data_IF_242147858329
#
_entry.id   IF_242147858329
#
_cell.length_a   1.000
_cell.length_b   1.000
_cell.length_c   1.000
_cell.angle_alpha   90.00
_cell.angle_beta   90.00
_cell.angle_gamma   90.00
#
_symmetry.space_group_name_H-M   'P 1'
#
loop_
_entity.id
_entity.type
_entity.pdbx_description
1 polymer ?
#
# COMPACT_ATOMS: atom_id res chain seq x y z
N UNK A 1 1.56 -5.09 9.89
CA UNK A 1 1.95 -4.85 11.65
C UNK A 1 3.28 -4.47 11.55
N UNK A 2 4.23 -4.50 10.86
CA UNK A 2 5.51 -3.97 11.18
C UNK A 2 5.77 -2.84 10.52
N UNK A 3 5.39 -1.61 10.31
CA UNK A 3 5.35 -0.68 10.21
C UNK A 3 5.73 0.50 10.73
N UNK A 4 4.81 0.67 12.01
CA UNK A 4 5.06 1.62 13.07
C UNK A 4 6.53 1.08 13.48
N UNK A 5 7.21 -0.23 14.02
CA UNK A 5 8.42 -0.11 14.42
C UNK A 5 9.40 -0.36 13.65
N UNK A 6 9.10 -0.19 12.30
CA UNK A 6 9.87 0.26 11.48
C UNK A 6 10.71 1.41 10.85
N UNK A 7 9.09 2.40 11.11
CA UNK A 7 9.49 3.78 11.84
C UNK A 7 10.56 3.97 13.11
N UNK A 8 10.36 3.34 13.90
CA UNK A 8 10.66 3.90 15.11
C UNK A 8 12.51 3.16 15.18
N UNK A 9 12.62 1.98 14.15
CA UNK A 9 14.04 2.26 14.58
C UNK A 9 14.58 2.76 13.17
N UNK A 10 14.25 3.76 11.85
CA UNK A 10 14.32 4.58 11.33
C UNK A 10 14.87 5.89 12.14
N UNK A 11 13.68 5.84 13.22
CA UNK A 11 14.03 7.62 14.17
C UNK A 11 15.04 7.29 15.24
N UNK A 12 15.34 6.12 15.51
CA UNK A 12 16.38 5.31 16.30
C UNK A 12 17.98 5.71 15.50
N UNK A 13 18.08 4.83 14.41
CA UNK A 13 19.30 4.86 13.71
C UNK A 13 19.48 6.81 13.31
N UNK A 14 18.36 7.68 13.51
CA UNK A 14 18.51 9.03 12.82
C UNK A 14 18.90 10.29 14.43
N UNK A 15 18.19 9.26 15.56
CA UNK A 15 18.74 9.54 17.22
C UNK A 15 20.44 9.50 17.50
N UNK A 16 21.27 8.69 16.60
CA UNK A 16 22.15 7.90 17.22
C UNK A 16 22.10 7.00 17.87
N UNK A 17 21.21 6.09 17.84
CA UNK A 17 21.53 4.43 18.41
C UNK A 17 21.36 4.02 17.24
N UNK A 18 22.57 3.95 16.12
CA UNK A 18 22.56 3.55 15.30
C UNK A 18 22.11 1.57 14.98
N UNK A 19 22.97 1.16 16.11
CA UNK A 19 23.11 -0.18 16.06
C UNK A 19 21.44 -0.92 16.70
N UNK A 20 21.04 -0.88 17.47
CA UNK A 20 19.87 -1.26 17.96
C UNK A 20 19.05 -0.50 16.36
N UNK A 21 19.01 0.39 16.30
CA UNK A 21 17.91 1.22 15.17
C UNK A 21 17.80 0.54 13.92
N UNK A 22 19.20 0.08 13.24
CA UNK A 22 19.82 -0.81 12.21
C UNK A 22 18.93 -2.39 12.64
N UNK A 23 19.30 -3.12 13.67
CA UNK A 23 19.03 -4.19 13.99
C UNK A 23 17.25 -4.26 13.90
N UNK A 24 16.21 -3.37 14.36
CA UNK A 24 15.31 -3.28 14.26
C UNK A 24 14.70 -3.13 13.28
N UNK A 25 14.99 -2.25 11.95
CA UNK A 25 14.90 -1.86 10.66
C UNK A 25 15.43 -3.46 10.03
N UNK A 26 16.19 -3.93 9.98
CA UNK A 26 16.37 -5.09 9.58
C UNK A 26 15.96 -6.64 10.00
N UNK A 27 15.81 -6.62 10.84
CA UNK A 27 14.50 -7.68 11.04
C UNK A 27 12.88 -7.68 10.92
N UNK A 28 12.40 -6.06 10.89
CA UNK A 28 11.48 -5.99 10.84
C UNK A 28 10.83 -5.52 8.77
N UNK A 29 11.84 -5.00 8.06
CA UNK A 29 11.66 -5.19 7.21
C UNK A 29 11.58 -6.44 6.45
N UNK A 30 12.53 -7.39 7.22
CA UNK A 30 12.36 -8.66 6.59
C UNK A 30 11.07 -9.58 7.21
N UNK A 31 10.68 -9.48 8.09
CA UNK A 31 8.76 -9.72 8.41
C UNK A 31 7.96 -9.07 7.24
N UNK A 32 8.62 -7.75 7.13
CA UNK A 32 7.13 -7.39 6.10
C UNK A 32 7.12 -7.66 4.96
N UNK A 33 8.67 -7.77 4.31
CA UNK A 33 8.84 -8.50 3.47
C UNK A 33 7.65 -9.76 3.01
N UNK A 34 8.33 -10.81 3.98
CA UNK A 34 7.93 -12.31 4.42
C UNK A 34 6.73 -12.05 4.31
N UNK A 35 5.55 -11.28 5.13
CA UNK A 35 4.08 -11.17 4.65
C UNK A 35 3.42 -11.02 3.56
N UNK A 36 4.16 -10.96 2.44
CA UNK A 36 4.02 -10.91 0.88
C UNK A 36 2.71 -9.83 0.67
N UNK A 37 2.63 -8.85 1.18
CA UNK A 37 2.06 -7.71 1.08
C UNK A 37 2.88 -6.27 -0.31
N UNK A 38 3.43 -6.76 -1.36
CA UNK A 38 4.23 -5.87 -1.97
C UNK A 38 3.53 -4.30 -1.99
N UNK A 39 2.37 -4.44 -2.41
CA UNK A 39 1.59 -3.07 -2.30
C UNK A 39 1.64 -2.05 -0.98
N UNK A 40 1.46 -2.91 -0.18
CA UNK A 40 1.47 -2.34 1.38
C UNK A 40 2.96 -1.77 1.79
N UNK A 41 3.89 -2.67 1.00
CA UNK A 41 5.20 -2.40 1.24
C UNK A 41 6.00 -1.08 0.48
N UNK A 42 5.20 -1.12 -0.62
CA UNK A 42 5.55 0.02 -1.40
C UNK A 42 4.79 1.41 -0.86
N UNK A 43 3.94 1.29 -0.33
CA UNK A 43 3.10 2.40 0.43
C UNK A 43 3.74 2.93 1.21
N UNK A 44 4.69 1.81 2.27
CA UNK A 44 5.21 2.41 3.57
C UNK A 44 6.45 2.95 3.03
N UNK A 45 7.22 2.57 1.70
CA UNK A 45 8.78 3.37 1.39
C UNK A 45 8.61 4.90 0.93
N UNK A 46 7.24 4.84 0.77
CA UNK A 46 6.91 6.40 0.24
C UNK A 46 6.45 7.26 2.03
N UNK A 47 6.50 6.56 2.95
CA UNK A 47 6.49 7.37 4.12
C UNK A 47 7.57 6.94 4.30
N UNK A 48 8.90 6.22 4.67
CA UNK A 48 9.51 5.98 4.86
C UNK A 48 10.87 7.58 4.21
N UNK A 49 10.56 7.41 2.66
CA UNK A 49 11.44 8.73 1.97
C UNK A 49 10.85 10.05 2.45
N UNK A 50 9.30 10.42 2.79
CA UNK A 50 8.97 11.37 3.43
C UNK A 50 9.49 12.00 5.06
N UNK A 51 10.17 10.57 5.91
CA UNK A 51 10.57 10.52 6.86
C UNK A 51 11.90 11.01 6.53
N UNK A 52 12.61 10.67 5.35
CA UNK A 52 14.33 10.64 4.62
C UNK A 52 14.42 12.24 4.34
N UNK A 53 13.43 12.85 3.78
CA UNK A 53 13.43 14.63 3.29
C UNK A 53 13.09 15.48 4.36
N UNK A 54 12.11 14.46 5.85
CA UNK A 54 12.51 15.94 6.54
C UNK A 54 13.82 16.14 7.96
N UNK A 55 14.25 14.63 8.04
CA UNK A 55 15.68 14.37 8.40
C UNK A 55 16.48 15.24 7.93
N UNK A 56 16.74 14.77 6.71
CA UNK A 56 17.58 15.58 5.58
C UNK A 56 17.42 17.51 5.79
N UNK A 57 16.34 18.01 5.97
CA UNK A 57 15.87 19.46 5.88
C UNK A 57 16.44 19.69 6.94
N UNK A 58 16.34 19.26 8.52
CA UNK A 58 16.56 19.29 9.66
C UNK A 58 18.09 18.91 9.43
N UNK A 59 18.94 18.65 8.92
CA UNK A 59 20.74 17.93 9.09
C UNK A 59 21.21 18.98 8.13
N UNK A 60 20.40 19.45 6.83
CA UNK A 60 20.67 20.96 6.03
C UNK A 60 20.91 22.14 7.31
N UNK A 61 19.53 22.47 8.25
CA UNK A 61 19.30 23.59 8.78
C UNK A 61 20.63 23.17 10.30
N UNK A 62 20.86 22.20 10.91
CA UNK A 62 21.78 22.15 11.43
C UNK A 62 23.21 22.11 11.51
N UNK A 63 23.51 22.02 9.86
CA UNK A 63 24.50 21.75 9.69
C UNK A 63 25.23 20.42 10.11
N UNK A 64 24.60 19.46 9.94
CA UNK A 64 24.85 18.04 10.58
C UNK A 64 25.16 16.64 9.42
N UNK A 65 25.08 17.40 8.12
CA UNK A 65 25.17 16.42 6.78
C UNK A 65 25.79 15.31 6.71
N UNK A 66 27.07 15.12 7.88
CA UNK A 66 27.73 14.62 7.80
C UNK A 66 27.68 13.37 8.77
N UNK A 67 26.74 13.46 9.95
CA UNK A 67 26.05 12.29 10.86
C UNK A 67 25.07 12.12 10.12
N UNK A 68 24.10 13.05 9.37
CA UNK A 68 22.91 12.44 8.31
C UNK A 68 23.52 11.32 7.46
N UNK A 69 24.59 11.44 6.68
CA UNK A 69 25.13 10.42 5.68
C UNK A 69 25.38 9.37 6.58
N UNK A 70 26.22 9.61 7.39
CA UNK A 70 26.46 8.39 8.42
C UNK A 70 24.83 7.40 8.47
N UNK A 71 24.43 7.79 9.12
CA UNK A 71 22.98 7.32 9.63
C UNK A 71 22.46 6.73 8.11
N UNK A 72 22.29 7.77 7.19
CA UNK A 72 21.34 7.27 6.14
C UNK A 72 22.13 5.80 5.25
N UNK A 73 23.84 5.49 5.84
CA UNK A 73 24.00 4.61 4.88
C UNK A 73 23.86 3.38 5.85
N UNK A 74 23.72 3.12 7.47
CA UNK A 74 23.27 2.66 8.15
C UNK A 74 22.03 1.96 8.00
N UNK A 75 21.08 2.89 7.49
CA UNK A 75 19.88 2.48 7.34
C UNK A 75 19.85 1.94 6.06
N UNK A 76 20.36 1.97 4.97
CA UNK A 76 20.24 1.52 3.73
C UNK A 76 21.05 0.23 3.86
N UNK A 77 21.96 -0.17 4.50
CA UNK A 77 22.82 -1.55 4.57
C UNK A 77 21.83 -2.19 5.28
N UNK A 78 20.82 -1.95 6.64
CA UNK A 78 20.03 -2.75 7.33
C UNK A 78 18.62 -2.47 6.39
N UNK A 79 18.44 -2.00 5.42
CA UNK A 79 17.27 -2.86 4.82
C UNK A 79 17.75 -3.50 4.22
N UNK A 80 19.07 -2.91 3.31
CA UNK A 80 19.27 -4.40 2.38
C UNK A 80 19.78 -5.34 2.98
N UNK A 81 19.72 -5.48 3.76
CA UNK A 81 20.21 -6.96 4.49
C UNK A 81 18.54 -7.85 4.73
N UNK A 82 17.82 -6.70 4.90
CA UNK A 82 16.76 -7.00 5.52
C UNK A 82 15.58 -7.94 4.37
N UNK A 83 16.09 -7.27 2.96
CA UNK A 83 15.25 -7.65 1.59
C UNK A 83 16.07 -8.85 1.34
N UNK A 84 17.47 -8.99 1.52
CA UNK A 84 18.29 -10.25 0.80
C UNK A 84 17.71 -11.44 1.00
N UNK A 85 16.69 -11.26 2.77
CA UNK A 85 16.15 -12.60 3.47
C UNK A 85 15.04 -13.10 2.51
N UNK A 86 14.86 -12.15 2.06
CA UNK A 86 13.80 -12.69 0.97
C UNK A 86 13.53 -12.25 -0.51
N UNK A 87 14.86 -12.57 -1.24
CA UNK A 87 15.16 -11.98 -2.46
C UNK A 87 14.60 -13.25 -3.25
N UNK A 88 14.59 -14.74 -2.58
CA UNK A 88 14.10 -15.82 -3.04
C UNK A 88 12.54 -15.76 -3.87
N UNK A 89 12.07 -14.96 -2.70
CA UNK A 89 10.29 -15.19 -2.50
C UNK A 89 10.04 -13.84 -3.49
N UNK A 90 10.92 -12.77 -3.48
CA UNK A 90 10.44 -11.74 -4.49
C UNK A 90 11.06 -11.72 -6.14
N UNK A 91 11.99 -12.58 -6.00
CA UNK A 91 12.28 -13.00 -7.14
C UNK A 91 11.27 -14.10 -8.19
N UNK A 92 10.84 -15.16 -7.17
CA UNK A 92 9.22 -16.12 -8.12
C UNK A 92 8.00 -15.34 -7.73
N UNK A 93 8.20 -14.65 -7.18
CA UNK A 93 6.86 -13.11 -7.42
C UNK A 93 7.06 -12.40 -8.69
N UNK A 94 8.10 -11.92 -9.01
CA UNK A 94 8.76 -10.93 -10.04
C UNK A 94 8.49 -12.28 -11.01
N UNK A 95 9.10 -13.02 -11.50
CA UNK A 95 8.77 -14.24 -12.12
C UNK A 95 7.27 -14.58 -12.99
N UNK A 96 6.72 -15.19 -11.84
CA UNK A 96 5.22 -15.08 -11.71
C UNK A 96 4.52 -14.01 -12.35
N UNK A 97 4.43 -12.88 -11.69
CA UNK A 97 3.16 -11.49 -12.13
C UNK A 97 3.96 -11.43 -13.61
N UNK A 98 4.96 -12.08 -13.95
CA UNK A 98 5.27 -11.85 -15.96
C UNK A 98 4.47 -12.69 -16.83
N UNK A 99 3.65 -14.13 -15.91
CA UNK A 99 2.62 -14.84 -16.74
C UNK A 99 1.12 -14.76 -16.03
N UNK A 100 1.20 -13.85 -15.52
CA UNK A 100 -0.69 -13.25 -14.75
C UNK A 100 -0.64 -12.27 -15.36
N UNK A 101 -2.20 -11.66 -15.74
CA UNK A 101 -3.02 -10.97 -16.75
C UNK A 101 -2.16 -9.84 -16.35
N UNK A 102 -1.39 -9.62 -16.14
CA UNK A 102 -0.74 -8.05 -15.65
C UNK A 102 0.57 -8.03 -16.97
N UNK A 103 0.96 -9.32 -17.29
CA UNK A 103 1.87 -9.92 -18.43
C UNK A 103 1.63 -9.78 -19.57
N UNK A 104 2.46 -9.67 -20.95
CA UNK A 104 1.78 -10.53 -22.27
C UNK A 104 0.56 -11.09 -21.91
N UNK A 105 -0.23 -11.06 -22.46
CA UNK A 105 -1.35 -12.15 -23.05
C UNK A 105 -0.80 -13.17 -24.15
N UNK A 106 -0.41 -14.34 -24.09
CA UNK A 106 -0.44 -15.26 -25.09
C UNK A 106 -1.91 -15.75 -25.68
N UNK A 107 -2.73 -15.37 -24.90
CA UNK A 107 -4.17 -15.93 -25.43
C UNK A 107 -4.77 -14.68 -25.96
N UNK A 108 -4.56 -14.83 -27.96
CA UNK A 108 -5.34 -13.34 -28.37
C UNK A 108 -6.94 -13.58 -28.17
N UNK A 109 -7.44 -13.05 -27.61
CA UNK A 109 -8.97 -13.12 -27.76
C UNK A 109 -9.20 -11.90 -28.85
N UNK A 110 -9.71 -12.77 -29.90
CA UNK A 110 -10.35 -11.99 -31.43
C UNK A 110 -11.65 -11.62 -30.69
N UNK A 111 -11.23 -10.42 -31.07
CA UNK A 111 -12.99 -9.66 -30.57
C UNK A 111 -13.44 -8.46 -29.66
N UNK A 112 -12.14 -7.92 -28.47
CA UNK A 112 -11.87 -6.40 -27.92
C UNK A 112 -11.33 -5.59 -29.09
N UNK A 113 -11.56 -4.39 -28.93
CA UNK A 113 -11.12 -3.10 -29.54
C UNK A 113 -9.69 -2.22 -28.80
N UNK A 114 -9.59 -3.23 -27.11
CA UNK A 114 -8.72 -2.59 -26.57
C UNK A 114 -7.37 -3.62 -26.43
N UNK A 115 -6.65 -3.68 -27.62
CA UNK A 115 -5.55 -4.47 -27.52
C UNK A 115 -4.10 -3.32 -26.62
N UNK A 116 -4.16 -3.05 -25.60
CA UNK A 116 -2.80 -3.05 -24.94
C UNK A 116 -2.26 -3.86 -25.03
N UNK A 117 -0.91 -3.90 -25.60
CA UNK A 117 0.11 -5.12 -25.66
C UNK A 117 1.00 -5.44 -24.54
N UNK A 118 0.85 -4.54 -23.38
CA UNK A 118 1.19 -4.83 -22.53
C UNK A 118 0.49 -4.41 -21.06
N UNK A 119 -0.19 -4.85 -19.96
CA UNK A 119 -0.88 -4.00 -18.76
C UNK A 119 -2.45 -4.67 -19.10
N UNK A 120 -2.73 -4.33 -18.28
CA UNK A 120 -4.09 -4.42 -17.59
C UNK A 120 -5.29 -3.42 -18.54
N UNK A 121 -6.44 -4.41 -19.11
CA UNK A 121 -7.28 -3.76 -20.13
C UNK A 121 -7.61 -2.30 -19.05
N UNK A 122 -8.45 -1.17 -19.63
CA UNK A 122 -9.01 0.20 -19.17
C UNK A 122 -9.77 -0.25 -18.35
N UNK A 123 -11.03 -1.25 -18.89
CA UNK A 123 -11.94 -1.44 -18.31
C UNK A 123 -12.00 -1.78 -17.10
N UNK A 124 -10.50 -3.14 -17.04
CA UNK A 124 -10.62 -3.64 -15.34
C UNK A 124 -10.21 -2.94 -14.90
N UNK A 125 -8.95 -1.61 -15.23
CA UNK A 125 -8.78 -0.74 -14.01
C UNK A 125 -9.79 0.01 -13.79
N UNK A 126 -10.22 0.62 -14.74
CA UNK A 126 -11.20 1.46 -14.14
C UNK A 126 -12.61 1.37 -13.36
N UNK A 127 -13.29 -0.05 -13.31
CA UNK A 127 -14.22 -1.14 -12.51
C UNK A 127 -14.33 -0.46 -11.07
N UNK A 128 -13.17 -0.60 -10.44
CA UNK A 128 -12.77 -0.06 -9.17
C UNK A 128 -12.38 1.05 -8.82
N UNK A 129 -12.10 2.15 -9.85
CA UNK A 129 -12.01 3.68 -9.34
C UNK A 129 -13.30 4.25 -8.95
N UNK A 130 -12.91 5.24 -7.96
CA UNK A 130 -13.80 6.36 -7.17
C UNK A 130 -13.75 7.02 -8.42
N UNK A 131 -15.39 7.20 -8.44
CA UNK A 131 -16.15 8.77 -9.03
C UNK A 131 -15.58 10.44 -8.81
N UNK A 132 -15.20 10.81 -9.52
CA UNK A 132 -15.20 12.45 -8.69
C UNK A 132 -15.90 12.84 -7.68
N UNK A 133 -16.82 12.59 -7.55
CA UNK A 133 -17.94 12.81 -6.56
C UNK A 133 -17.92 12.08 -5.45
N UNK A 134 -17.32 10.91 -5.58
CA UNK A 134 -16.91 9.43 -4.30
C UNK A 134 -15.64 10.25 -3.58
N UNK A 135 -14.22 11.04 -4.20
CA UNK A 135 -13.52 11.58 -3.96
C UNK A 135 -13.87 12.64 -2.62
N UNK A 136 -14.81 13.02 -2.78
CA UNK A 136 -15.20 14.12 -1.47
C UNK A 136 -15.56 13.37 -0.14
N UNK A 137 -15.78 12.02 0.13
CA UNK A 137 -15.69 11.25 0.68
C UNK A 137 -14.25 10.77 1.68
N UNK A 138 -13.54 11.26 0.96
CA UNK A 138 -12.31 11.84 1.75
C UNK A 138 -12.10 13.12 2.94
N UNK A 139 -12.98 14.13 2.61
CA UNK A 139 -12.81 15.31 3.04
C UNK A 139 -14.45 14.94 3.90
N UNK A 140 -15.27 14.33 3.53
CA UNK A 140 -16.53 14.31 4.44
C UNK A 140 -16.96 12.65 4.27
N UNK A 141 -16.99 12.03 5.67
CA UNK A 141 -17.49 11.03 5.64
C UNK A 141 -18.78 10.57 5.01
N UNK A 142 -18.83 9.83 4.27
CA UNK A 142 -20.34 8.86 4.20
C UNK A 142 -21.14 9.85 2.89
N UNK A 143 -20.32 10.96 2.45
CA UNK A 143 -21.05 11.81 1.47
C UNK A 143 -21.59 11.01 0.20
N UNK A 144 -20.66 9.58 -0.40
CA UNK A 144 -21.16 9.79 -1.46
C UNK A 144 -21.15 7.42 -1.04
N UNK A 145 -21.69 7.64 -0.11
CA UNK A 145 -21.59 6.31 0.84
C UNK A 145 -21.01 5.87 1.59
N UNK A 146 -21.42 4.87 2.45
CA UNK A 146 -20.76 4.42 3.94
C UNK A 146 -19.45 3.28 3.69
N UNK A 147 -19.60 2.33 4.69
CA UNK A 147 -18.82 1.20 4.67
C UNK A 147 -19.44 0.24 4.22
N UNK A 148 -19.28 -0.99 3.53
CA UNK A 148 -19.20 -2.03 3.06
C UNK A 148 -19.74 -2.98 3.82
N UNK A 149 -21.39 -2.78 4.09
CA UNK A 149 -22.18 -3.30 5.15
C UNK A 149 -23.37 -4.10 4.68
N UNK A 150 -24.07 -5.03 5.17
CA UNK A 150 -25.36 -4.86 4.28
C UNK A 150 -26.24 -4.14 4.98
N UNK A 151 -27.21 -3.85 3.62
CA UNK A 151 -28.56 -2.92 3.77
C UNK A 151 -28.90 -3.59 4.44
N UNK A 152 -29.65 -4.13 5.07
CA UNK A 152 -29.89 -4.73 6.15
C UNK A 152 -29.87 -4.63 7.77
N UNK A 153 -28.55 -4.23 7.78
CA UNK A 153 -27.91 -3.34 9.16
C UNK A 153 -27.86 -1.82 9.26
N UNK A 154 -28.46 -0.97 8.03
CA UNK A 154 -28.48 0.27 8.20
C UNK A 154 -30.28 0.49 8.63
N UNK A 155 -30.26 0.84 9.83
CA UNK A 155 -31.19 0.98 10.57
C UNK A 155 -32.45 2.25 9.41
N UNK A 156 -31.69 3.35 9.25
CA UNK A 156 -31.83 4.78 8.59
C UNK A 156 -32.45 4.19 7.08
N UNK A 157 -31.72 3.62 5.85
CA UNK A 157 -31.84 3.24 5.20
C UNK A 157 -33.25 2.04 4.93
N UNK A 158 -33.38 1.30 6.07
CA UNK A 158 -34.30 0.33 6.01
C UNK A 158 -35.73 0.97 6.43
N UNK A 159 -35.85 1.64 7.41
CA UNK A 159 -36.83 2.66 7.75
C UNK A 159 -37.63 3.74 6.71
N UNK A 160 -36.37 4.37 6.00
CA UNK A 160 -36.80 4.54 4.80
C UNK A 160 -36.90 3.65 2.88
N UNK A 161 -36.79 2.84 3.24
CA UNK A 161 -37.35 1.81 2.42
C UNK A 161 -38.41 1.50 2.44
N UNK A 162 -39.52 1.59 1.42
CA UNK A 162 -40.69 1.59 0.64
C UNK A 162 -41.07 -0.07 1.27
N UNK A 163 -42.06 -0.30 1.75
CA UNK A 163 -42.33 -1.57 2.45
C UNK A 163 -42.46 -2.67 1.50
N UNK A 164 -42.35 -2.76 0.22
CA UNK A 164 -42.40 -3.44 -1.28
C UNK A 164 -40.99 -3.85 -1.87
N UNK A 165 -40.07 -3.05 -1.73
CA UNK A 165 -38.68 -3.19 -1.34
C UNK A 165 -37.92 -3.98 -0.25
N UNK A 166 -38.76 -3.94 0.84
CA UNK A 166 -37.68 -4.36 2.31
C UNK A 166 -37.16 -5.57 2.28
N UNK A 167 -37.78 -6.26 1.97
CA UNK A 167 -37.39 -8.04 1.36
C UNK A 167 -36.55 -8.19 0.79
N UNK A 168 -36.38 -7.15 -0.49
CA UNK A 168 -34.96 -7.32 -1.51
C UNK A 168 -33.43 -6.80 -0.71
N UNK A 169 -33.89 -5.16 -0.06
CA UNK A 169 -32.80 -5.13 0.38
C UNK A 169 -32.36 -5.60 2.08
N UNK A 170 -32.89 -6.77 2.01
CA UNK A 170 -32.61 -7.26 3.58
C UNK A 170 -31.52 -8.47 2.70
N UNK A 171 -31.36 -8.58 1.41
CA UNK A 171 -31.05 -9.99 1.00
C UNK A 171 -30.02 -9.05 0.02
N UNK A 172 -30.05 -8.12 -0.32
CA UNK A 172 -28.58 -7.38 -0.99
C UNK A 172 -27.66 -7.06 0.06
N UNK A 173 -26.35 -7.95 -0.05
CA UNK A 173 -25.14 -7.59 0.38
C UNK A 173 -24.77 -6.27 -0.05
N UNK A 174 -23.90 -5.58 0.00
CA UNK A 174 -23.32 -4.42 -0.45
C UNK A 174 -21.79 -5.01 -0.09
N UNK A 175 -21.55 -5.23 -1.76
CA UNK A 175 -20.06 -5.59 -1.72
C UNK A 175 -19.57 -4.38 -2.17
#
# INVERSE_FOLDING_TARGET
>A
AYIPPTIAGMILIYRRKDWVGALLVMVLVAFQLSANHIQMSYYFLIVMLALFFAYLAKAIKEKQLVEFSKATVVLVVAGMIGVTTNISSLYHTYQYSKETMRGKSELSHHGAENKTEAGLERDYITAWSYGVGETFTLLVPNTKGGASVPLSLNKTAMKKARPEYKEIYSQLTQY
#
